data_IF_771916391382
#
_entry.id   IF_771916391382
#
_cell.length_a   1.000
_cell.length_b   1.000
_cell.length_c   1.000
_cell.angle_alpha   90.00
_cell.angle_beta   90.00
_cell.angle_gamma   90.00
#
_symmetry.space_group_name_H-M   'P 1'
#
loop_
_entity.id
_entity.type
_entity.pdbx_description
1 polymer ?
#
# COMPACT_ATOMS: atom_id res chain seq x y z
N UNK A 1 1.02 54.41 -5.20
CA UNK A 1 2.53 53.94 -4.36
C UNK A 1 2.15 54.38 -3.55
N UNK A 2 1.17 53.72 -2.16
CA UNK A 2 1.55 54.25 -1.11
C UNK A 2 2.84 54.01 0.13
N UNK A 3 2.87 53.18 -0.17
CA UNK A 3 4.51 52.19 0.87
C UNK A 3 5.69 53.42 0.72
N UNK A 4 5.95 54.18 1.28
CA UNK A 4 6.57 54.60 1.58
C UNK A 4 8.12 54.34 1.70
N UNK A 5 8.23 52.97 2.49
CA UNK A 5 9.39 51.91 2.04
C UNK A 5 9.78 51.43 1.23
N UNK A 6 8.66 50.69 -0.01
CA UNK A 6 8.96 50.61 -1.29
C UNK A 6 9.29 51.63 -1.88
N UNK A 7 8.99 52.51 -2.18
CA UNK A 7 9.07 53.86 -2.63
C UNK A 7 10.44 54.63 -2.22
N UNK A 8 11.49 54.13 -1.09
CA UNK A 8 12.52 54.43 -0.52
C UNK A 8 13.61 53.16 -0.94
N UNK A 9 13.02 52.24 -0.86
CA UNK A 9 13.90 50.98 -1.53
C UNK A 9 14.25 51.21 -3.14
N UNK A 10 13.43 51.23 -3.46
CA UNK A 10 13.30 51.90 -5.23
C UNK A 10 14.10 52.61 -5.65
N UNK A 11 14.20 54.00 -4.92
CA UNK A 11 15.35 55.13 -5.03
C UNK A 11 16.40 55.15 -4.11
N UNK A 12 16.83 54.06 -3.62
CA UNK A 12 17.82 53.74 -3.22
C UNK A 12 19.00 53.12 -4.47
N UNK A 13 19.80 53.62 -4.60
CA UNK A 13 20.92 52.59 -5.39
C UNK A 13 22.02 51.71 -5.01
N UNK A 14 21.47 51.02 -3.99
CA UNK A 14 21.78 49.63 -3.13
C UNK A 14 20.96 49.08 -4.08
N UNK A 15 21.53 47.25 -4.52
CA UNK A 15 21.22 46.33 -5.19
C UNK A 15 20.22 45.63 -4.63
N UNK A 16 18.78 45.63 -5.77
CA UNK A 16 17.59 45.45 -4.81
C UNK A 16 18.27 43.66 -4.74
N UNK A 17 18.52 42.53 -3.42
CA UNK A 17 18.15 41.57 -3.08
C UNK A 17 16.51 40.84 -3.71
N UNK A 18 17.32 39.97 -4.57
CA UNK A 18 16.36 39.16 -4.74
C UNK A 18 16.25 37.55 -4.57
N UNK A 19 15.54 36.89 -3.92
CA UNK A 19 15.62 35.29 -3.94
C UNK A 19 15.66 34.81 -4.97
N UNK A 20 17.13 34.31 -5.43
CA UNK A 20 17.90 33.09 -6.46
C UNK A 20 16.38 32.11 -6.30
N UNK A 21 15.97 32.08 -7.74
CA UNK A 21 15.30 30.94 -7.97
C UNK A 21 15.35 29.77 -7.84
N UNK A 22 15.81 29.45 -6.45
CA UNK A 22 16.11 27.68 -6.31
C UNK A 22 15.05 26.35 -6.80
N UNK A 23 15.69 25.95 -6.98
CA UNK A 23 14.13 24.77 -7.32
C UNK A 23 13.32 25.60 -8.70
N UNK A 24 13.24 26.25 -9.21
CA UNK A 24 12.47 26.62 -10.51
C UNK A 24 13.17 26.28 -11.66
N UNK A 25 12.82 26.37 -12.94
CA UNK A 25 13.51 26.44 -14.04
C UNK A 25 13.26 27.91 -14.56
N UNK A 26 13.94 28.06 -15.83
CA UNK A 26 14.26 29.42 -16.12
C UNK A 26 12.65 29.66 -16.90
N UNK A 27 12.05 28.76 -17.37
CA UNK A 27 10.31 29.07 -17.58
C UNK A 27 9.67 29.12 -16.59
N UNK A 28 10.31 29.37 -15.17
CA UNK A 28 9.79 29.22 -13.86
C UNK A 28 8.71 28.03 -13.53
N UNK A 29 8.59 26.98 -14.43
CA UNK A 29 8.45 25.48 -13.62
C UNK A 29 8.86 25.38 -12.75
N UNK A 30 8.58 24.26 -11.05
CA UNK A 30 9.16 23.61 -10.13
C UNK A 30 10.02 22.67 -10.92
N UNK A 31 11.10 22.98 -10.74
CA UNK A 31 12.18 21.76 -11.21
C UNK A 31 11.47 20.33 -9.65
N UNK A 32 11.65 19.36 -10.96
CA UNK A 32 11.41 18.03 -10.01
C UNK A 32 12.53 17.60 -9.81
N UNK A 33 13.08 17.25 -8.58
CA UNK A 33 13.82 16.53 -8.66
C UNK A 33 13.59 15.17 -7.82
N UNK A 34 13.84 14.13 -8.91
CA UNK A 34 13.52 12.83 -8.10
C UNK A 34 14.86 12.47 -7.17
N UNK A 35 14.69 12.40 -6.38
CA UNK A 35 15.36 11.87 -4.84
C UNK A 35 15.07 10.98 -4.28
N UNK A 36 15.87 9.73 -4.04
CA UNK A 36 15.84 8.83 -3.13
C UNK A 36 16.62 7.32 -3.82
N UNK A 37 15.94 6.85 -5.16
CA UNK A 37 16.84 5.91 -5.73
C UNK A 37 17.01 6.41 -6.99
N UNK A 38 17.74 5.40 -7.20
CA UNK A 38 19.25 5.71 -8.66
C UNK A 38 18.92 5.27 -10.00
N UNK A 39 17.75 3.93 -9.57
CA UNK A 39 17.21 3.45 -11.08
C UNK A 39 16.16 4.40 -11.32
N UNK A 40 15.59 4.81 -10.72
CA UNK A 40 14.32 5.68 -11.35
C UNK A 40 14.35 7.04 -11.49
N UNK A 41 15.82 8.01 -11.02
CA UNK A 41 16.18 8.49 -11.54
C UNK A 41 16.85 8.92 -12.86
N UNK A 42 17.38 7.50 -13.11
CA UNK A 42 18.01 7.34 -14.63
C UNK A 42 16.85 7.57 -15.65
N UNK A 43 15.96 6.83 -14.99
CA UNK A 43 14.74 6.49 -16.19
C UNK A 43 13.56 7.58 -15.95
N UNK A 44 14.34 9.18 -15.23
CA UNK A 44 12.93 9.81 -15.55
C UNK A 44 13.52 10.57 -15.92
N UNK A 45 12.13 11.11 -17.07
CA UNK A 45 12.04 12.14 -18.27
C UNK A 45 11.54 13.49 -17.33
N UNK A 46 12.42 14.54 -17.84
CA UNK A 46 12.01 15.97 -17.45
C UNK A 46 10.85 16.93 -17.90
N UNK A 47 11.10 15.91 -19.63
CA UNK A 47 9.43 16.70 -20.29
C UNK A 47 8.12 16.00 -20.04
N UNK A 48 8.34 14.55 -19.40
CA UNK A 48 6.84 14.32 -19.08
C UNK A 48 6.54 14.68 -17.65
N UNK A 49 5.28 14.43 -17.26
CA UNK A 49 4.14 14.96 -16.64
C UNK A 49 4.84 13.41 -15.37
N UNK A 50 4.66 13.84 -14.11
CA UNK A 50 4.68 12.57 -12.82
C UNK A 50 4.25 11.61 -13.48
N UNK A 51 2.70 11.44 -13.75
CA UNK A 51 1.47 10.70 -14.30
C UNK A 51 1.92 9.61 -15.40
N UNK A 52 2.76 10.60 -16.23
CA UNK A 52 3.28 9.75 -17.93
C UNK A 52 4.61 9.13 -17.14
N UNK A 53 5.29 9.90 -16.36
CA UNK A 53 6.56 8.61 -15.85
C UNK A 53 6.22 7.37 -15.30
N UNK A 54 5.42 7.38 -14.19
CA UNK A 54 5.19 6.92 -13.32
C UNK A 54 4.41 5.50 -14.37
N UNK A 55 3.34 5.88 -15.62
CA UNK A 55 3.27 5.14 -16.06
C UNK A 55 4.12 4.48 -17.53
N UNK A 56 4.62 4.98 -17.86
CA UNK A 56 6.29 4.61 -18.20
C UNK A 56 7.33 3.94 -17.87
N UNK A 57 7.26 3.88 -16.36
CA UNK A 57 8.03 3.46 -14.90
C UNK A 57 7.56 1.45 -14.94
N UNK A 58 5.88 1.93 -15.46
CA UNK A 58 5.61 0.29 -15.26
C UNK A 58 4.47 0.83 -13.57
N UNK A 59 4.84 1.80 -12.78
CA UNK A 59 4.41 2.18 -11.70
C UNK A 59 3.43 3.21 -11.53
N UNK A 60 2.37 2.88 -10.34
CA UNK A 60 1.02 3.48 -10.04
C UNK A 60 1.84 5.00 -9.45
N UNK A 61 1.32 5.88 -9.77
CA UNK A 61 1.59 6.91 -9.29
C UNK A 61 0.44 7.79 -8.48
N UNK A 62 -0.78 7.21 -8.50
CA UNK A 62 -1.79 7.07 -7.20
C UNK A 62 -2.26 5.87 -6.99
N UNK A 63 -2.71 5.89 -5.86
CA UNK A 63 -3.62 4.43 -5.78
C UNK A 63 -5.00 4.59 -6.03
N UNK A 64 -5.62 5.78 -5.34
CA UNK A 64 -6.96 5.71 -5.95
C UNK A 64 -7.22 6.25 -7.17
N UNK A 65 -8.17 5.63 -8.13
CA UNK A 65 -8.73 6.84 -9.02
C UNK A 65 -8.72 8.18 -9.27
N UNK A 66 -8.22 8.77 -10.06
CA UNK A 66 -8.40 10.31 -10.21
C UNK A 66 -9.30 11.30 -10.70
N UNK A 67 -9.73 11.69 -9.66
CA UNK A 67 -10.90 12.74 -9.90
C UNK A 67 -10.68 13.60 -11.41
N UNK A 68 -12.08 13.40 -11.93
CA UNK A 68 -12.03 13.41 -13.65
C UNK A 68 -11.18 12.66 -14.48
N UNK A 69 -11.21 13.53 -15.68
CA UNK A 69 -10.85 12.73 -17.09
C UNK A 69 -9.33 12.45 -16.90
N UNK A 70 -8.37 11.31 -17.04
CA UNK A 70 -7.47 11.39 -17.35
C UNK A 70 -6.77 10.99 -18.93
N UNK A 71 -5.20 11.05 -18.87
CA UNK A 71 -5.00 11.19 -20.67
C UNK A 71 -5.39 9.69 -20.95
N UNK A 72 -5.85 9.70 -22.02
CA UNK A 72 -5.70 8.40 -23.11
C UNK A 72 -4.37 8.16 -23.45
N UNK A 73 -4.01 6.85 -23.33
CA UNK A 73 -2.95 5.97 -23.82
C UNK A 73 -3.16 6.42 -24.94
N UNK A 74 -2.13 7.27 -26.01
CA UNK A 74 -1.86 6.69 -27.33
C UNK A 74 -1.16 5.35 -28.20
N UNK A 75 -1.45 4.77 -28.86
CA UNK A 75 -0.91 3.82 -29.14
C UNK A 75 -0.87 3.68 -30.59
N UNK A 76 -0.22 2.89 -31.77
CA UNK A 76 0.35 3.07 -32.90
C UNK A 76 -1.17 2.79 -33.44
N UNK A 77 -2.08 1.61 -33.14
CA UNK A 77 -3.11 1.61 -33.38
C UNK A 77 -4.72 2.28 -33.17
N UNK A 78 -4.04 3.02 -32.12
CA UNK A 78 -5.41 3.96 -31.32
C UNK A 78 -5.30 3.88 -29.91
N UNK A 79 -6.20 4.31 -29.56
CA UNK A 79 -6.51 4.41 -27.73
C UNK A 79 -6.03 3.32 -27.03
N UNK A 80 -5.52 3.23 -26.33
CA UNK A 80 -5.72 1.59 -25.13
C UNK A 80 -6.45 2.55 -23.98
N UNK A 81 -7.38 1.76 -23.89
CA UNK A 81 -7.70 1.23 -22.98
C UNK A 81 -6.99 1.20 -21.79
N UNK A 82 -7.19 2.38 -20.62
CA UNK A 82 -6.56 1.80 -19.41
C UNK A 82 -6.71 0.34 -18.62
N UNK A 83 -5.83 0.15 -18.13
CA UNK A 83 -5.82 -1.40 -17.43
C UNK A 83 -6.60 -1.24 -16.07
N UNK A 84 -7.91 -1.84 -16.23
CA UNK A 84 -8.90 -1.76 -15.28
C UNK A 84 -7.71 -2.12 -13.75
N UNK A 85 -8.05 -1.17 -12.71
CA UNK A 85 -7.51 -1.80 -11.26
C UNK A 85 -8.41 -2.35 -10.85
N UNK A 86 -8.23 -4.20 -10.25
CA UNK A 86 -8.84 -4.61 -9.54
C UNK A 86 -8.98 -4.65 -8.21
N UNK A 87 -7.95 -3.72 -7.56
CA UNK A 87 -8.22 -3.51 -6.30
C UNK A 87 -9.11 -1.64 -6.44
N UNK A 88 -9.50 -0.91 -7.94
CA UNK A 88 -10.53 -0.39 -7.50
C UNK A 88 -11.98 -0.72 -7.09
N UNK A 89 -12.31 -0.29 -5.79
CA UNK A 89 -13.51 0.08 -5.67
C UNK A 89 -14.72 0.54 -6.28
N UNK A 90 -15.02 0.21 -7.65
CA UNK A 90 -16.29 1.31 -7.94
C UNK A 90 -17.42 1.57 -7.56
N UNK A 91 -18.24 3.08 -7.63
CA UNK A 91 -19.36 3.35 -6.76
C UNK A 91 -20.15 2.24 -7.52
N UNK A 92 -21.25 2.00 -6.67
CA UNK A 92 -22.46 1.39 -7.03
C UNK A 92 -23.43 2.13 -8.11
N UNK A 93 -22.98 2.86 -8.57
CA UNK A 93 -23.73 3.89 -9.70
C UNK A 93 -22.85 2.92 -10.95
N UNK A 94 -21.49 2.97 -11.40
CA UNK A 94 -20.29 2.63 -11.86
C UNK A 94 -20.54 1.01 -11.93
N UNK A 95 -20.75 0.00 -11.44
CA UNK A 95 -21.08 -1.49 -10.93
C UNK A 95 -22.38 -1.56 -11.68
N UNK A 96 -23.41 -0.92 -11.08
CA UNK A 96 -24.73 -0.74 -11.97
C UNK A 96 -24.94 -0.59 -13.49
N UNK A 97 -24.05 0.26 -13.99
CA UNK A 97 -23.82 0.59 -15.40
C UNK A 97 -23.26 -0.12 -15.95
N UNK A 98 -22.21 -1.08 -15.79
CA UNK A 98 -21.16 -2.37 -16.28
C UNK A 98 -22.12 -3.25 -16.13
N UNK A 99 -22.92 -3.95 -15.29
CA UNK A 99 -24.20 -4.64 -14.94
C UNK A 99 -25.17 -4.54 -15.71
N UNK A 100 -25.35 -3.43 -15.72
CA UNK A 100 -27.06 -3.35 -16.83
C UNK A 100 -26.69 -4.13 -18.31
N UNK A 101 -26.75 -5.49 -18.40
CA UNK A 101 -26.72 -5.77 -20.03
C UNK A 101 -28.43 -5.89 -20.05
N UNK A 102 -28.99 -5.84 -21.14
CA UNK A 102 -30.14 -5.95 -21.94
C UNK A 102 -30.34 -7.94 -21.27
N UNK A 103 -31.60 -7.79 -20.11
CA UNK A 103 -31.70 -9.31 -19.60
C UNK A 103 -32.93 -9.52 -20.00
N UNK A 104 -33.78 -10.56 -20.33
CA UNK A 104 -34.80 -11.37 -20.80
C UNK A 104 -35.24 -12.05 -19.50
N UNK A 105 -36.43 -11.48 -19.28
CA UNK A 105 -36.97 -12.14 -18.13
C UNK A 105 -38.68 -13.13 -18.30
N UNK A 106 -38.45 -14.23 -17.75
CA UNK A 106 -39.57 -14.69 -17.99
C UNK A 106 -40.64 -14.35 -17.66
N UNK A 107 -42.08 -14.34 -18.08
CA UNK A 107 -43.27 -13.33 -17.84
C UNK A 107 -44.45 -14.52 -17.69
N UNK A 108 -45.07 -14.67 -16.55
CA UNK A 108 -46.54 -15.89 -16.93
C UNK A 108 -47.71 -14.40 -16.89
N UNK A 109 -48.24 -14.47 -18.31
CA UNK A 109 -49.28 -13.75 -18.77
C UNK A 109 -50.78 -14.22 -18.33
N UNK A 110 -51.91 -13.88 -18.00
CA UNK A 110 -53.32 -14.44 -18.17
C UNK A 110 -53.47 -14.08 -19.55
N UNK A 111 -54.31 -15.44 -19.89
CA UNK A 111 -54.28 -16.00 -21.27
C UNK A 111 -55.31 -14.94 -21.79
N UNK A 112 -56.61 -14.56 -21.34
CA UNK A 112 -57.26 -13.72 -21.50
C UNK A 112 -57.17 -12.42 -21.85
N UNK A 113 -56.63 -11.50 -20.29
CA UNK A 113 -56.68 -10.46 -20.50
C UNK A 113 -55.18 -9.65 -20.48
N UNK A 114 -54.04 -10.64 -21.44
CA UNK A 114 -52.60 -10.57 -21.27
C UNK A 114 -51.98 -9.69 -20.40
N UNK A 115 -52.64 -9.36 -19.35
CA UNK A 115 -51.96 -9.02 -18.09
C UNK A 115 -50.89 -9.94 -17.45
N UNK A 116 -50.04 -9.40 -16.87
CA UNK A 116 -48.68 -9.79 -16.45
C UNK A 116 -49.18 -9.97 -14.94
N UNK A 117 -48.85 -12.01 -14.75
CA UNK A 117 -49.31 -12.29 -13.48
C UNK A 117 -48.33 -12.36 -12.74
N UNK A 118 -46.92 -12.86 -13.43
CA UNK A 118 -46.10 -13.76 -12.32
C UNK A 118 -44.40 -13.01 -13.29
N UNK A 119 -43.69 -12.43 -12.67
CA UNK A 119 -42.16 -12.09 -12.61
C UNK A 119 -41.26 -13.43 -12.46
N UNK A 120 -41.03 -14.34 -13.36
CA UNK A 120 -40.01 -15.50 -12.63
C UNK A 120 -38.46 -15.24 -12.79
N UNK A 121 -37.91 -15.46 -11.68
CA UNK A 121 -36.55 -14.40 -11.39
C UNK A 121 -35.35 -16.06 -11.18
N UNK A 122 -34.86 -16.44 -12.36
CA UNK A 122 -34.01 -17.38 -12.18
C UNK A 122 -32.94 -18.05 -11.34
N UNK A 123 -32.41 -16.49 -10.56
CA UNK A 123 -31.38 -16.56 -9.96
C UNK A 123 -31.16 -17.05 -8.63
N UNK A 124 -31.51 -18.49 -8.39
CA UNK A 124 -31.36 -18.82 -7.08
C UNK A 124 -29.91 -20.22 -7.20
N UNK A 125 -29.31 -20.19 -6.00
CA UNK A 125 -28.00 -21.05 -5.50
C UNK A 125 -28.19 -21.43 -4.61
N UNK A 126 -27.92 -22.95 -4.42
CA UNK A 126 -27.94 -23.80 -3.46
C UNK A 126 -26.30 -23.55 -2.83
N UNK A 127 -26.59 -23.29 -1.68
CA UNK A 127 -25.61 -23.55 -0.68
C UNK A 127 -25.88 -24.84 0.87
N UNK A 128 -25.49 -25.69 1.01
CA UNK A 128 -25.40 -26.59 1.73
C UNK A 128 -26.99 -27.38 1.98
N UNK A 129 -27.24 -27.24 0.67
CA UNK A 129 -29.04 -28.47 0.93
C UNK A 129 -29.78 -27.17 0.63
N UNK A 130 -30.01 -25.80 1.13
CA UNK A 130 -30.61 -24.44 0.90
C UNK A 130 -30.66 -23.64 0.07
N UNK A 131 -31.52 -23.51 -0.88
CA UNK A 131 -31.64 -22.76 -1.81
C UNK A 131 -31.58 -20.74 -1.44
N UNK A 132 -30.78 -20.40 -1.93
CA UNK A 132 -30.45 -19.06 -1.19
C UNK A 132 -30.50 -18.39 -2.76
N UNK A 133 -31.25 -16.82 -2.58
CA UNK A 133 -31.35 -15.73 -3.78
C UNK A 133 -29.67 -15.44 -3.55
N UNK A 134 -29.43 -15.01 -5.05
CA UNK A 134 -27.85 -14.38 -4.74
C UNK A 134 -28.74 -13.05 -4.73
N UNK A 135 -28.58 -12.42 -3.47
CA UNK A 135 -29.44 -11.65 -2.69
C UNK A 135 -28.29 -10.48 -2.51
N UNK A 136 -28.36 -9.48 -4.00
CA UNK A 136 -27.32 -8.18 -3.71
C UNK A 136 -28.21 -7.19 -3.79
N UNK A 137 -29.19 -7.14 -3.19
CA UNK A 137 -30.63 -6.02 -3.09
C UNK A 137 -29.85 -4.26 -3.04
N UNK A 138 -28.67 -4.19 -2.55
CA UNK A 138 -28.11 -3.25 -2.69
C UNK A 138 -27.19 -2.58 -3.28
N UNK A 139 -26.84 -3.99 -4.50
CA UNK A 139 -26.04 -4.08 -5.47
C UNK A 139 -24.69 -3.50 -4.87
N UNK A 140 -24.25 -4.04 -3.90
CA UNK A 140 -23.45 -3.93 -3.27
C UNK A 140 -21.61 -4.66 -4.59
N UNK A 141 -21.21 -3.72 -4.73
CA UNK A 141 -19.71 -3.75 -5.65
C UNK A 141 -19.09 -4.92 -5.27
N UNK A 142 -18.95 -5.05 -3.64
CA UNK A 142 -17.89 -6.13 -3.03
C UNK A 142 -18.64 -7.45 -3.40
N UNK A 143 -19.88 -7.98 -3.48
CA UNK A 143 -20.49 -9.00 -3.22
C UNK A 143 -20.03 -9.79 -4.91
N UNK A 144 -19.42 -9.37 -5.83
CA UNK A 144 -19.69 -10.11 -6.74
C UNK A 144 -18.06 -10.61 -6.98
N UNK A 145 -17.29 -9.95 -5.76
CA UNK A 145 -16.23 -10.02 -5.87
C UNK A 145 -15.91 -11.77 -5.07
N UNK A 146 -16.99 -12.31 -4.21
CA UNK A 146 -17.02 -13.24 -3.47
C UNK A 146 -16.65 -14.68 -4.07
N UNK A 147 -16.00 -15.52 -3.55
CA UNK A 147 -16.37 -17.31 -3.85
C UNK A 147 -15.60 -17.20 -5.25
N UNK A 148 -14.65 -18.19 -4.54
CA UNK A 148 -13.43 -18.75 -5.71
C UNK A 148 -12.35 -17.91 -6.07
N UNK A 149 -11.68 -17.03 -4.89
CA UNK A 149 -10.44 -16.19 -5.12
C UNK A 149 -9.55 -17.22 -4.30
N UNK A 150 -8.60 -17.97 -4.43
CA UNK A 150 -7.59 -18.65 -3.57
C UNK A 150 -6.46 -17.64 -3.39
N UNK A 151 -6.29 -17.35 -2.31
CA UNK A 151 -5.41 -16.56 -1.68
C UNK A 151 -4.13 -16.19 -2.23
N UNK A 152 -3.88 -17.99 -2.55
CA UNK A 152 -2.39 -17.91 -3.35
C UNK A 152 -2.76 -17.55 -4.34
N UNK A 153 -3.35 -17.54 -5.47
CA UNK A 153 -3.62 -17.23 -6.89
C UNK A 153 -3.95 -15.43 -6.94
N UNK A 154 -3.97 -15.01 -5.91
CA UNK A 154 -3.59 -13.53 -6.10
C UNK A 154 -2.36 -13.21 -6.22
N UNK A 155 -1.57 -13.62 -5.76
CA UNK A 155 0.08 -13.43 -5.23
C UNK A 155 0.58 -13.75 -6.95
N UNK A 156 -0.45 -14.73 -7.53
CA UNK A 156 0.14 -15.07 -8.90
C UNK A 156 -0.17 -14.32 -10.30
N UNK A 157 -1.51 -13.75 -9.88
CA UNK A 157 -1.54 -12.97 -11.05
C UNK A 157 -0.80 -11.52 -10.95
N UNK A 158 -0.60 -11.37 -9.90
CA UNK A 158 -0.06 -9.83 -9.85
C UNK A 158 1.79 -10.18 -10.72
N UNK A 159 2.15 -11.05 -10.66
CA UNK A 159 3.41 -11.71 -11.32
C UNK A 159 3.10 -11.67 -13.39
N UNK A 160 2.10 -10.35 -13.44
CA UNK A 160 1.92 -10.21 -15.10
C UNK A 160 3.31 -10.30 -15.87
N UNK A 161 3.27 -10.76 -17.22
CA UNK A 161 4.80 -11.46 -17.92
C UNK A 161 4.79 -9.92 -18.51
N UNK A 162 4.18 -8.68 -18.38
CA UNK A 162 4.99 -7.75 -18.98
C UNK A 162 5.59 -7.08 -18.03
N UNK A 163 5.97 -7.42 -16.77
CA UNK A 163 6.53 -6.25 -15.95
C UNK A 163 7.83 -5.43 -16.88
N UNK A 164 7.81 -4.21 -16.70
CA UNK A 164 8.83 -3.08 -17.36
C UNK A 164 10.28 -3.66 -16.43
N UNK A 165 11.21 -3.29 -17.26
CA UNK A 165 12.36 -3.67 -16.82
C UNK A 165 13.03 -3.03 -15.89
N UNK A 166 12.33 -1.88 -15.70
CA UNK A 166 12.40 -0.83 -14.41
C UNK A 166 11.97 -1.52 -12.96
N UNK A 167 10.75 -2.35 -13.30
CA UNK A 167 9.66 -2.70 -12.02
C UNK A 167 10.97 -4.05 -11.52
N UNK A 168 10.75 -4.82 -12.61
CA UNK A 168 12.24 -6.04 -12.60
C UNK A 168 13.81 -5.47 -11.35
N UNK A 169 14.13 -4.46 -12.25
CA UNK A 169 14.81 -4.06 -11.30
C UNK A 169 14.69 -3.87 -10.08
N UNK A 170 13.82 -2.89 -9.88
CA UNK A 170 13.42 -2.83 -8.42
C UNK A 170 13.24 -3.67 -7.24
N UNK A 171 12.41 -4.32 -8.29
CA UNK A 171 11.97 -6.13 -7.37
C UNK A 171 13.30 -6.64 -6.89
N UNK A 172 14.22 -6.98 -7.72
CA UNK A 172 15.48 -7.83 -7.46
C UNK A 172 16.67 -6.43 -6.53
N UNK A 173 16.49 -5.26 -6.59
CA UNK A 173 16.55 -4.20 -5.04
C UNK A 173 16.41 -4.47 -4.27
N UNK A 174 14.87 -4.69 -4.24
CA UNK A 174 13.77 -4.80 -2.72
C UNK A 174 13.98 -6.27 -2.04
N UNK A 175 14.38 -7.28 -3.16
CA UNK A 175 15.01 -8.52 -2.91
C UNK A 175 16.11 -8.84 -1.85
N UNK A 176 16.96 -7.85 -2.47
CA UNK A 176 18.02 -8.10 -1.46
C UNK A 176 18.48 -6.88 -0.61
N UNK A 177 17.69 -5.91 -0.59
CA UNK A 177 17.35 -5.19 0.69
C UNK A 177 16.71 -6.01 1.90
N UNK A 178 15.96 -6.85 1.63
CA UNK A 178 15.03 -8.09 2.51
C UNK A 178 16.23 -8.88 3.32
N UNK A 179 16.66 -9.53 1.77
CA UNK A 179 17.91 -10.16 2.57
C UNK A 179 19.01 -9.52 3.57
N UNK A 180 19.37 -8.61 3.27
CA UNK A 180 20.10 -7.56 3.99
C UNK A 180 19.63 -7.43 5.67
N UNK A 181 17.76 -7.21 5.28
CA UNK A 181 17.49 -6.96 6.52
C UNK A 181 17.11 -7.99 7.65
N UNK A 182 17.11 -8.92 6.76
CA UNK A 182 16.94 -10.72 7.19
C UNK A 182 18.32 -11.16 8.12
N UNK A 183 19.63 -10.61 7.56
CA UNK A 183 20.99 -10.77 7.55
C UNK A 183 21.46 -9.83 8.23
N UNK A 184 20.49 -9.06 9.67
CA UNK A 184 20.89 -8.44 10.55
C UNK A 184 21.08 -9.54 11.87
N UNK A 185 22.09 -9.09 12.52
CA UNK A 185 22.85 -9.85 14.10
C UNK A 185 21.79 -9.62 14.71
N UNK A 186 21.04 -10.92 15.42
CA UNK A 186 20.20 -10.65 15.97
C UNK A 186 20.92 -9.53 17.46
N UNK A 187 19.78 -8.98 18.38
CA UNK A 187 20.22 -8.21 19.06
C UNK A 187 20.95 -8.96 20.58
N UNK A 188 22.38 -9.15 20.92
CA UNK A 188 22.83 -9.84 21.83
C UNK A 188 22.49 -8.83 23.46
N UNK A 189 22.64 -9.13 24.36
CA UNK A 189 22.58 -8.83 25.77
C UNK A 189 24.28 -8.22 25.83
N UNK A 190 24.58 -7.19 26.79
CA UNK A 190 25.60 -6.98 27.07
C UNK A 190 26.39 -7.85 28.00
N UNK A 191 27.95 -7.50 27.75
CA UNK A 191 28.52 -8.53 28.83
C UNK A 191 28.16 -8.83 30.35
N UNK A 192 28.06 -7.37 30.97
CA UNK A 192 27.57 -7.15 32.36
C UNK A 192 26.37 -7.51 32.82
N UNK A 193 25.99 -7.55 31.97
CA UNK A 193 24.37 -8.39 32.27
C UNK A 193 24.16 -9.65 31.85
N UNK A 194 25.28 -10.33 31.13
CA UNK A 194 25.32 -12.05 31.43
C UNK A 194 25.91 -12.62 32.56
N UNK A 195 26.88 -11.60 32.96
CA UNK A 195 27.59 -11.77 34.39
C UNK A 195 26.51 -11.66 35.75
N UNK A 196 26.12 -10.61 35.38
CA UNK A 196 24.61 -10.48 35.86
C UNK A 196 23.81 -11.47 36.11
N UNK A 197 23.21 -12.13 35.12
CA UNK A 197 22.29 -13.25 35.05
C UNK A 197 23.13 -14.80 35.14
N UNK A 198 24.14 -14.35 34.95
CA UNK A 198 24.89 -15.86 35.44
C UNK A 198 25.08 -15.86 37.15
N UNK A 199 25.03 -14.95 38.07
CA UNK A 199 25.48 -15.15 39.48
C UNK A 199 23.65 -15.08 39.72
N UNK A 200 22.52 -14.98 39.05
CA UNK A 200 21.14 -14.86 39.40
C UNK A 200 20.73 -16.39 39.44
N UNK A 201 21.09 -17.11 37.96
CA UNK A 201 21.19 -18.43 37.89
C UNK A 201 21.74 -18.84 38.61
N UNK A 202 22.92 -19.00 38.94
CA UNK A 202 23.85 -19.75 39.83
C UNK A 202 23.01 -19.70 41.24
N UNK A 203 22.78 -18.90 41.88
CA UNK A 203 22.52 -18.69 43.23
C UNK A 203 20.91 -18.78 43.62
N UNK A 204 19.87 -18.72 42.23
CA UNK A 204 18.71 -19.12 42.36
C UNK A 204 18.12 -20.31 41.74
N UNK A 205 18.72 -21.01 40.82
CA UNK A 205 18.83 -21.69 39.70
C UNK A 205 17.53 -21.33 39.19
N UNK A 206 16.24 -21.98 38.79
CA UNK A 206 14.89 -21.40 38.06
C UNK A 206 14.07 -20.49 38.82
N UNK A 207 14.25 -20.38 40.08
CA UNK A 207 13.37 -19.52 40.78
C UNK A 207 13.02 -17.91 40.71
N UNK A 208 12.37 -17.71 39.05
CA UNK A 208 12.11 -16.15 39.03
C UNK A 208 11.76 -15.15 40.23
N UNK A 209 11.11 -16.24 40.97
CA UNK A 209 10.26 -14.72 42.00
C UNK A 209 11.45 -14.64 43.18
N UNK A 210 12.13 -15.50 43.42
CA UNK A 210 13.73 -15.49 44.11
C UNK A 210 14.65 -14.29 43.92
N UNK A 211 14.70 -14.51 42.52
CA UNK A 211 15.50 -13.65 41.93
C UNK A 211 15.08 -12.17 41.36
N UNK A 212 13.56 -12.23 41.94
CA UNK A 212 12.74 -10.84 41.53
C UNK A 212 13.46 -9.93 43.41
N UNK A 213 13.35 -10.99 43.91
CA UNK A 213 13.38 -10.43 45.51
C UNK A 213 14.56 -10.45 46.20
N UNK A 214 15.80 -10.59 45.75
CA UNK A 214 16.92 -10.68 45.74
C UNK A 214 17.08 -9.34 45.43
N UNK A 215 17.62 -8.61 47.03
CA UNK A 215 18.17 -7.17 47.02
C UNK A 215 19.29 -7.23 46.99
N UNK A 216 20.40 -8.15 47.05
CA UNK A 216 21.62 -7.52 46.70
C UNK A 216 22.04 -8.05 44.74
N UNK A 217 21.35 -8.47 44.78
CA UNK A 217 21.84 -9.20 42.96
C UNK A 217 20.86 -8.40 41.89
N UNK A 218 19.68 -8.30 42.62
CA UNK A 218 18.79 -7.22 41.82
C UNK A 218 18.30 -5.71 42.26
N UNK A 219 19.51 -5.04 42.47
CA UNK A 219 19.16 -3.60 43.27
C UNK A 219 18.31 -2.72 42.90
N UNK A 220 18.39 -3.17 41.01
CA UNK A 220 17.48 -2.38 40.21
C UNK A 220 16.07 -2.57 40.35
N UNK A 221 15.19 -3.69 41.23
CA UNK A 221 13.89 -4.13 41.08
C UNK A 221 13.26 -4.54 40.40
N UNK A 222 14.23 -5.02 39.13
CA UNK A 222 14.02 -5.52 38.36
C UNK A 222 12.59 -6.84 38.18
N UNK A 223 11.78 -6.85 37.43
CA UNK A 223 10.02 -7.48 37.99
C UNK A 223 10.71 -8.88 37.20
N UNK A 224 9.80 -10.05 37.76
CA UNK A 224 9.66 -11.54 37.29
C UNK A 224 10.23 -11.38 35.85
N UNK A 225 9.08 -10.76 34.93
CA UNK A 225 9.07 -10.65 33.71
C UNK A 225 9.94 -10.41 33.12
N UNK A 226 10.95 -9.21 33.56
CA UNK A 226 12.04 -8.95 32.38
C UNK A 226 13.27 -9.67 32.50
N UNK A 227 13.34 -10.14 34.49
CA UNK A 227 14.54 -10.83 34.40
C UNK A 227 14.38 -12.68 33.51
N UNK A 228 12.60 -12.83 33.46
CA UNK A 228 12.71 -13.98 32.45
C UNK A 228 13.22 -14.20 30.92
N UNK A 229 12.45 -13.08 30.32
CA UNK A 229 12.88 -12.20 29.11
C UNK A 229 14.46 -11.81 28.71
N UNK A 230 15.05 -11.50 30.18
CA UNK A 230 16.56 -11.48 29.95
C UNK A 230 17.20 -12.93 30.29
N UNK A 231 17.10 -13.50 30.69
CA UNK A 231 17.70 -15.24 30.52
C UNK A 231 17.08 -15.91 29.57
N UNK A 232 16.01 -15.71 29.06
CA UNK A 232 15.57 -16.26 27.85
C UNK A 232 16.71 -15.71 26.78
N UNK A 233 16.47 -14.45 26.50
CA UNK A 233 17.83 -13.82 25.60
C UNK A 233 19.25 -13.99 25.72
N UNK A 234 19.77 -14.57 27.38
CA UNK A 234 20.92 -14.66 27.24
C UNK A 234 21.49 -16.09 26.84
N UNK A 235 20.04 -17.15 27.05
CA UNK A 235 20.62 -18.36 26.38
C UNK A 235 20.73 -18.81 25.10
N UNK A 236 19.72 -17.82 24.57
CA UNK A 236 19.52 -18.02 23.17
C UNK A 236 20.80 -17.03 22.32
N UNK A 237 21.79 -16.26 22.86
CA UNK A 237 23.02 -16.00 22.75
C UNK A 237 23.95 -17.12 23.20
N UNK A 238 24.10 -17.90 23.20
CA UNK A 238 24.59 -18.54 23.90
C UNK A 238 25.02 -20.01 23.63
N UNK A 239 23.62 -20.68 23.02
CA UNK A 239 23.25 -21.20 21.41
C UNK A 239 23.68 -21.27 20.37
#
# INVERSE_FOLDING_TARGET
MTNIRQAKKLRSSRPKATAKRNGRLKSGKKKVNVLGNAIIAENWDRNLTLTQNYRRLGLMHRLNAPAGGSQRITTDTGFADAPENNLHIKGSAESNAKNLKVGETRVERDPETGRILRVINDDEVEIAGRKHKRANPLNDPLNDLAVDVDIAAVGQAAQGKDASAVVRQLEMQAAKEDSAVLGKKPRHTSTREGEWIEKLVQKHGDDYAAMARDKKLNPMQQTVGDIKRRIRKFEAGQA
#
